data_IF_045092196639
#
_entry.id   IF_045092196639
#
_cell.length_a   1.000
_cell.length_b   1.000
_cell.length_c   1.000
_cell.angle_alpha   90.00
_cell.angle_beta   90.00
_cell.angle_gamma   90.00
#
_symmetry.space_group_name_H-M   'P 1'
#
loop_
_entity.id
_entity.type
_entity.pdbx_description
1 polymer ?
#
# COMPACT_ATOMS: atom_id res chain seq x y z
N UNK A 1 -20.30 -10.73 -2.82
CA UNK A 1 -19.94 -9.39 -3.81
C UNK A 1 -18.84 -8.72 -3.13
N UNK A 2 -18.97 -8.60 -2.00
CA UNK A 2 -17.94 -7.80 -0.67
C UNK A 2 -16.33 -8.11 -1.35
N UNK A 3 -16.21 -9.31 -1.15
CA UNK A 3 -14.62 -9.84 -1.48
C UNK A 3 -14.52 -9.22 -2.90
N UNK A 4 -15.39 -9.25 -3.80
CA UNK A 4 -14.98 -9.03 -5.31
C UNK A 4 -14.64 -7.53 -5.31
N UNK A 5 -15.10 -6.31 -4.20
CA UNK A 5 -15.05 -5.01 -4.14
C UNK A 5 -13.73 -4.88 -3.63
N UNK A 6 -13.55 -5.64 -2.27
CA UNK A 6 -12.23 -5.57 -1.71
C UNK A 6 -10.79 -6.16 -2.80
N UNK A 7 -10.87 -6.85 -3.60
CA UNK A 7 -10.10 -7.20 -3.97
C UNK A 7 -9.88 -6.55 -5.44
N UNK A 8 -10.37 -5.36 -6.56
CA UNK A 8 -10.89 -4.62 -6.96
C UNK A 8 -9.96 -3.75 -6.20
N UNK A 9 -10.55 -3.22 -5.01
CA UNK A 9 -9.57 -1.75 -4.57
C UNK A 9 -7.86 -2.00 -3.83
N UNK A 10 -7.56 -3.36 -3.29
CA UNK A 10 -6.67 -3.91 -3.41
C UNK A 10 -5.67 -3.72 -4.94
N UNK A 11 -6.18 -4.06 -5.38
CA UNK A 11 -5.40 -4.14 -6.61
C UNK A 11 -4.93 -2.45 -7.28
N UNK A 12 -6.31 -1.89 -7.13
CA UNK A 12 -6.15 -0.50 -7.41
C UNK A 12 -5.33 0.69 -6.47
N UNK A 13 -5.05 -0.14 -5.54
CA UNK A 13 -4.03 0.31 -4.44
C UNK A 13 -3.05 -0.24 -5.22
N UNK A 14 -2.10 -1.28 -5.28
CA UNK A 14 -0.86 -1.61 -5.47
C UNK A 14 -0.83 -1.14 -6.53
N UNK A 15 -1.53 -0.61 -7.46
CA UNK A 15 -1.11 -0.09 -8.93
C UNK A 15 -0.54 1.32 -9.07
N UNK A 16 -1.21 1.80 -7.93
CA UNK A 16 -0.88 3.71 -7.65
C UNK A 16 0.03 3.82 -6.71
N UNK A 17 -0.51 3.42 -5.61
CA UNK A 17 0.37 3.56 -3.87
C UNK A 17 1.23 2.76 -3.94
N UNK A 18 1.06 1.21 -3.74
CA UNK A 18 2.26 0.40 -2.79
C UNK A 18 2.55 -0.62 -4.27
N UNK A 19 3.14 0.36 -5.25
CA UNK A 19 3.60 0.53 -6.22
C UNK A 19 5.19 -1.21 -6.46
N UNK A 20 5.06 -1.83 -6.86
CA UNK A 20 6.50 -2.97 -6.58
C UNK A 20 7.97 -2.24 -7.12
N UNK A 21 8.56 -2.71 -5.33
CA UNK A 21 9.87 -1.85 -5.65
C UNK A 21 10.33 -0.72 -5.68
N UNK A 22 9.24 0.12 -5.72
CA UNK A 22 9.16 1.90 -4.94
C UNK A 22 8.34 1.99 -5.00
N UNK A 23 7.48 1.79 -3.23
CA UNK A 23 6.45 2.28 -2.92
C UNK A 23 6.16 3.66 -2.66
N UNK A 24 4.88 4.12 -2.63
CA UNK A 24 4.90 5.32 -2.23
C UNK A 24 4.55 5.45 -1.02
N UNK A 25 5.31 4.53 0.10
CA UNK A 25 5.17 4.86 1.85
C UNK A 25 3.92 6.01 2.33
N UNK A 26 5.31 7.41 1.68
CA UNK A 26 4.83 8.52 2.44
C UNK A 26 3.85 8.88 2.49
N UNK A 27 2.78 8.56 0.88
CA UNK A 27 1.86 9.12 0.59
C UNK A 27 0.19 7.74 0.97
N UNK A 28 0.86 6.69 1.66
CA UNK A 28 -0.05 5.90 1.88
C UNK A 28 -0.89 5.92 3.12
N UNK A 29 -2.02 5.74 2.78
CA UNK A 29 -3.07 6.00 4.42
C UNK A 29 -3.12 4.71 5.38
N UNK A 30 -2.44 3.47 4.64
CA UNK A 30 -2.56 2.29 5.59
C UNK A 30 -1.01 2.55 6.13
N UNK A 31 0.00 3.34 6.02
CA UNK A 31 1.16 3.05 6.96
C UNK A 31 1.18 2.83 8.06
N UNK A 32 -0.09 3.43 8.81
CA UNK A 32 -0.07 2.95 10.16
C UNK A 32 -0.33 1.91 10.76
N UNK A 33 -0.41 0.99 9.86
CA UNK A 33 -1.21 -0.15 9.74
C UNK A 33 -0.01 -1.20 9.18
N UNK A 34 0.66 -0.93 8.56
CA UNK A 34 2.10 -1.54 7.75
C UNK A 34 3.30 -1.60 8.06
N UNK A 35 3.69 -2.74 8.37
CA UNK A 35 5.10 -3.26 8.74
C UNK A 35 6.32 -2.87 7.81
N UNK A 36 6.06 -2.86 6.15
CA UNK A 36 7.22 -2.70 5.24
C UNK A 36 7.09 -1.16 4.98
N UNK A 37 5.51 -0.66 4.92
CA UNK A 37 5.31 0.85 5.02
C UNK A 37 6.57 1.90 5.69
N UNK A 38 6.30 1.17 7.26
CA UNK A 38 7.09 1.58 8.63
C UNK A 38 8.18 1.58 7.94
N UNK A 39 9.36 0.35 7.59
CA UNK A 39 10.51 0.19 7.46
C UNK A 39 11.12 0.56 6.57
N UNK A 40 10.37 1.40 5.09
CA UNK A 40 10.44 1.90 3.72
C UNK A 40 10.72 3.61 5.11
N UNK A 41 9.78 4.36 5.73
CA UNK A 41 10.01 5.33 6.12
C UNK A 41 11.28 5.62 7.34
N UNK A 42 11.63 4.59 7.41
CA UNK A 42 12.79 5.07 8.77
C UNK A 42 13.95 4.10 8.39
N UNK A 43 14.09 3.36 6.94
CA UNK A 43 15.23 2.89 6.26
C UNK A 43 15.09 3.30 5.29
N UNK A 44 15.16 4.47 4.62
CA UNK A 44 15.19 4.99 3.02
C UNK A 44 16.22 4.65 2.08
#
# INVERSE_FOLDING_TARGET
SEWIGISHRLIAHGRKVCVARNPRCHDCPLVPYCPQGNHHLVSP
#
